data_IF_174446518856
#
_entry.id   IF_174446518856
#
_cell.length_a   1.000
_cell.length_b   1.000
_cell.length_c   1.000
_cell.angle_alpha   90.00
_cell.angle_beta   90.00
_cell.angle_gamma   90.00
#
_symmetry.space_group_name_H-M   'P 1'
#
loop_
_entity.id
_entity.type
_entity.pdbx_description
1 polymer ?
#
# COMPACT_ATOMS: atom_id res chain seq x y z
N UNK A 1 16.33 7.15 -2.83
CA UNK A 1 14.54 6.95 -3.18
C UNK A 1 14.52 8.70 -1.84
N UNK A 2 13.50 9.29 -2.10
CA UNK A 2 12.81 10.63 -1.86
C UNK A 2 11.71 10.04 -1.56
N UNK A 3 10.73 10.41 -0.39
CA UNK A 3 9.32 10.18 -0.12
C UNK A 3 8.59 10.66 -0.90
N UNK A 4 8.80 11.72 -1.95
CA UNK A 4 7.97 12.19 -3.04
C UNK A 4 8.24 11.28 -4.08
N UNK A 5 9.56 11.10 -3.88
CA UNK A 5 9.64 9.95 -5.26
C UNK A 5 9.13 8.12 -5.40
N UNK A 6 8.94 8.03 -4.01
CA UNK A 6 7.79 7.21 -3.39
C UNK A 6 6.35 7.40 -3.50
N UNK A 7 5.87 8.64 -3.41
CA UNK A 7 4.33 8.81 -3.43
C UNK A 7 4.20 8.89 -5.31
N UNK A 8 4.78 9.60 -6.17
CA UNK A 8 5.13 9.39 -7.49
C UNK A 8 4.84 8.00 -8.13
N UNK A 9 5.58 7.32 -7.68
CA UNK A 9 5.60 6.14 -8.26
C UNK A 9 4.49 4.93 -7.88
N UNK A 10 3.98 5.03 -6.73
CA UNK A 10 2.14 4.65 -6.51
C UNK A 10 1.74 5.11 -6.79
N UNK A 11 1.55 6.20 -6.96
CA UNK A 11 0.47 7.19 -8.14
C UNK A 11 0.55 6.68 -9.70
N UNK A 12 1.72 6.93 -10.30
CA UNK A 12 2.16 5.69 -11.54
C UNK A 12 1.65 4.67 -11.76
N UNK A 13 1.84 3.98 -10.72
CA UNK A 13 1.42 2.63 -10.76
C UNK A 13 0.14 2.27 -10.56
N UNK A 14 -0.78 3.13 -10.45
CA UNK A 14 -2.21 3.14 -9.76
C UNK A 14 -2.91 3.99 -11.25
N UNK A 15 -2.05 4.67 -12.34
CA UNK A 15 -2.43 5.53 -12.89
C UNK A 15 -2.37 4.17 -14.32
N UNK A 16 -1.42 3.44 -14.55
CA UNK A 16 -1.33 2.39 -15.17
C UNK A 16 -2.51 1.24 -15.49
N UNK A 17 -2.81 1.10 -13.17
CA UNK A 17 -3.43 -0.11 -13.12
C UNK A 17 -4.52 0.21 -12.28
N UNK A 18 -5.75 1.00 -12.63
CA UNK A 18 -6.73 1.12 -11.98
C UNK A 18 -7.27 0.58 -10.70
N UNK A 19 -6.71 -0.55 -10.46
CA UNK A 19 -7.34 -1.64 -9.00
C UNK A 19 -6.01 -2.26 -9.39
N UNK A 20 -5.25 -2.26 -8.12
CA UNK A 20 -4.47 -4.09 -7.85
C UNK A 20 -4.73 -4.79 -6.05
N UNK A 21 -4.52 -5.93 -5.98
CA UNK A 21 -4.41 -6.18 -5.09
C UNK A 21 -3.58 -6.07 -4.13
N UNK A 22 -3.49 -6.22 -2.88
CA UNK A 22 -2.71 -5.99 -1.57
C UNK A 22 -2.58 -7.28 -0.90
N UNK A 23 -1.16 -7.06 -0.56
CA UNK A 23 0.02 -8.00 -0.14
C UNK A 23 0.52 -7.47 0.80
N UNK A 24 0.47 -7.96 2.54
CA UNK A 24 0.77 -7.25 3.81
C UNK A 24 2.07 -8.13 4.10
N UNK A 25 3.11 -7.87 4.56
CA UNK A 25 3.96 -8.72 5.60
C UNK A 25 3.31 -9.86 6.43
N UNK A 26 1.92 -9.97 6.53
CA UNK A 26 0.97 -11.28 6.88
C UNK A 26 0.53 -11.70 5.81
N UNK A 27 0.78 -11.33 4.50
CA UNK A 27 0.37 -11.95 3.32
C UNK A 27 -1.03 -11.45 2.78
N UNK A 28 -1.47 -11.87 1.94
CA UNK A 28 -2.82 -11.36 0.84
C UNK A 28 -3.98 -10.67 1.78
N UNK A 29 -4.15 -9.66 1.91
CA UNK A 29 -5.39 -8.90 2.22
C UNK A 29 -6.88 -9.30 1.32
N UNK A 30 -7.37 -10.27 1.37
CA UNK A 30 -9.06 -10.88 1.22
C UNK A 30 -7.93 -12.01 0.71
N UNK A 31 -8.95 -12.39 -0.70
CA UNK A 31 -9.07 -13.48 -1.85
C UNK A 31 -7.76 -12.71 -2.55
N UNK A 32 -6.53 -13.72 -2.95
CA UNK A 32 -6.06 -13.47 -4.21
C UNK A 32 -6.17 -13.04 -5.30
N UNK A 33 -5.94 -11.97 -6.09
CA UNK A 33 -6.57 -11.58 -7.17
C UNK A 33 -7.92 -11.75 -7.41
N UNK A 34 -8.40 -11.12 -6.33
CA UNK A 34 -10.15 -10.71 -6.15
C UNK A 34 -10.46 -9.58 -4.92
N UNK A 35 -10.31 -9.72 -4.51
CA UNK A 35 -9.57 -8.74 -3.13
C UNK A 35 -8.84 -7.43 -4.11
N UNK A 36 -9.57 -6.67 -4.77
CA UNK A 36 -8.94 -5.55 -5.58
C UNK A 36 -9.51 -4.26 -5.07
N UNK A 37 -8.09 -2.88 -4.64
CA UNK A 37 -8.23 -1.95 -4.24
C UNK A 37 -7.98 -0.82 -5.48
N UNK A 38 -9.26 0.40 -5.14
CA UNK A 38 -8.15 1.69 -6.16
C UNK A 38 -7.76 2.69 -4.96
N UNK A 39 -6.69 3.12 -5.40
CA UNK A 39 -6.24 4.84 -4.84
C UNK A 39 -6.90 5.28 -4.82
N UNK A 40 -6.84 5.87 -3.47
CA UNK A 40 -7.95 6.70 -3.17
C UNK A 40 -6.86 8.49 -2.75
N UNK A 41 -5.89 8.00 -2.24
CA UNK A 41 -4.84 9.55 -1.96
C UNK A 41 -3.61 8.58 -1.84
N UNK A 42 -2.68 9.34 -2.34
CA UNK A 42 -1.15 9.16 -1.90
C UNK A 42 -0.50 10.35 -1.41
N UNK A 43 0.13 10.39 -0.06
CA UNK A 43 0.81 11.82 0.26
C UNK A 43 2.21 11.25 1.15
N UNK A 44 3.11 12.58 1.32
CA UNK A 44 4.20 12.02 1.96
C UNK A 44 4.07 13.43 3.11
N UNK A 45 4.08 13.33 4.55
CA UNK A 45 4.49 14.24 5.45
C UNK A 45 5.50 14.17 6.21
N UNK A 46 6.20 14.73 6.43
CA UNK A 46 7.79 14.57 7.46
C UNK A 46 8.35 13.47 6.59
N UNK A 47 8.21 12.30 7.51
CA UNK A 47 9.19 11.33 7.46
C UNK A 47 8.25 10.29 7.23
N UNK A 48 7.03 10.32 6.75
CA UNK A 48 6.02 9.35 7.14
C UNK A 48 5.22 9.41 4.96
N UNK A 49 5.31 8.85 4.34
CA UNK A 49 4.03 8.35 3.47
C UNK A 49 2.71 7.59 3.81
N UNK A 50 1.79 8.21 3.37
CA UNK A 50 0.43 7.82 3.59
C UNK A 50 -0.20 7.03 2.10
N UNK A 51 -0.94 5.80 1.94
CA UNK A 51 -1.49 5.48 1.09
C UNK A 51 -2.77 5.55 1.14
N UNK A 52 -3.93 5.45 0.62
CA UNK A 52 -4.87 5.65 1.26
C UNK A 52 -5.89 4.89 0.31
N UNK A 53 -6.24 3.35 0.18
CA UNK A 53 -7.10 2.85 -0.77
C UNK A 53 -8.89 2.91 -0.49
N UNK A 54 -9.65 3.18 -1.26
CA UNK A 54 -10.73 2.47 -1.22
C UNK A 54 -11.49 3.67 -0.71
N UNK A 55 -10.94 4.94 0.34
CA UNK A 55 -11.63 5.69 0.58
C UNK A 55 -11.61 5.61 2.41
N UNK A 56 -10.99 4.03 2.68
CA UNK A 56 -11.20 3.55 4.21
C UNK A 56 -9.84 2.55 4.26
N UNK A 57 -9.09 2.29 3.70
CA UNK A 57 -8.10 1.67 3.88
C UNK A 57 -6.71 2.13 4.00
N UNK A 58 -6.20 2.49 5.04
CA UNK A 58 -4.68 3.01 4.69
C UNK A 58 -3.89 2.41 5.57
N UNK A 59 -2.45 2.74 4.94
CA UNK A 59 -1.28 2.64 5.19
C UNK A 59 -0.55 3.53 5.62
N UNK A 60 0.22 3.26 6.71
CA UNK A 60 1.00 4.37 6.88
C UNK A 60 2.58 4.06 7.32
N UNK A 61 3.45 4.49 6.08
CA UNK A 61 4.62 3.85 6.20
C UNK A 61 5.97 5.45 6.96
N UNK A 62 6.22 4.62 8.06
CA UNK A 62 7.24 5.68 8.89
C UNK A 62 8.71 5.07 9.11
N UNK A 63 9.58 5.85 9.26
CA UNK A 63 10.67 5.71 8.70
C UNK A 63 12.17 4.86 8.09
N UNK A 64 12.92 4.30 8.29
CA UNK A 64 14.02 3.76 7.08
C UNK A 64 14.36 4.31 6.26
N UNK A 65 14.66 3.78 5.37
CA UNK A 65 14.78 4.01 3.92
C UNK A 65 14.01 3.61 2.77
N UNK A 66 12.74 4.01 2.85
CA UNK A 66 11.67 3.50 2.09
C UNK A 66 11.82 3.93 0.60
N UNK A 67 11.48 2.36 -0.11
CA UNK A 67 11.90 2.34 -1.41
C UNK A 67 10.77 1.75 -1.91
N UNK A 68 10.26 2.37 -3.25
CA UNK A 68 9.47 1.76 -4.54
C UNK A 68 10.01 0.81 -5.50
N UNK A 69 9.52 -0.26 -5.75
CA UNK A 69 10.38 -0.97 -6.25
C UNK A 69 9.35 -1.53 -7.52
N UNK A 70 9.44 -1.55 -8.72
CA UNK A 70 8.55 -1.76 -9.58
C UNK A 70 8.82 -3.38 -10.48
N UNK A 71 7.49 -3.88 -10.30
CA UNK A 71 8.22 -5.20 -10.84
C UNK A 71 7.07 -5.89 -12.04
N UNK A 72 7.37 -7.02 -12.30
CA UNK A 72 6.44 -7.31 -13.33
C UNK A 72 4.86 -7.75 -12.96
N UNK A 73 4.84 -7.82 -11.78
CA UNK A 73 3.33 -8.14 -11.30
C UNK A 73 3.10 -7.45 -10.34
N UNK A 74 3.87 -6.47 -10.21
CA UNK A 74 3.14 -5.33 -9.49
C UNK A 74 4.34 -4.13 -9.00
N UNK A 75 3.77 -3.38 -7.90
CA UNK A 75 4.79 -2.43 -7.45
C UNK A 75 4.62 -2.67 -5.88
N UNK A 76 6.47 -2.76 -5.60
CA UNK A 76 6.17 -3.41 -4.00
C UNK A 76 7.16 -2.07 -3.31
N UNK A 77 6.45 -2.20 -2.12
CA UNK A 77 6.90 -0.92 -1.11
C UNK A 77 8.00 -1.57 0.13
N UNK A 78 9.11 -1.33 0.36
CA UNK A 78 10.04 -1.72 1.21
C UNK A 78 11.15 -1.12 1.46
N UNK A 79 11.55 -1.48 2.83
CA UNK A 79 12.86 -0.50 3.87
C UNK A 79 12.01 0.45 4.74
N UNK A 80 10.91 0.43 5.16
CA UNK A 80 10.25 1.42 6.41
C UNK A 80 10.69 0.59 7.57
N UNK A 81 10.97 1.25 8.35
CA UNK A 81 10.61 0.74 10.20
C UNK A 81 9.45 0.80 10.92
N UNK A 82 9.06 1.19 10.26
CA UNK A 82 6.91 0.92 10.79
C UNK A 82 6.14 1.11 9.76
N UNK A 83 5.27 -0.16 9.57
CA UNK A 83 3.85 0.22 8.71
C UNK A 83 2.66 -0.06 9.98
N UNK A 84 2.12 0.86 9.75
CA UNK A 84 0.55 0.88 10.61
C UNK A 84 -0.49 0.64 9.25
N UNK A 85 -1.30 -0.35 9.54
CA UNK A 85 -2.38 -0.42 8.50
C UNK A 85 -3.57 -0.05 9.61
N UNK A 86 -4.33 0.50 9.09
CA UNK A 86 -5.42 1.04 9.27
C UNK A 86 -7.19 0.45 8.26
N UNK A 87 -7.49 -0.37 8.67
CA UNK A 87 -8.72 -0.62 7.52
C UNK A 87 -9.66 -0.96 8.59
N UNK A 88 -11.37 -1.43 7.39
CA UNK A 88 -12.56 -1.76 7.81
C UNK A 88 -12.83 -2.81 7.31
N UNK A 89 -13.68 -3.65 7.46
CA UNK A 89 -14.16 -4.87 6.36
C UNK A 89 -15.41 -4.24 6.21
N UNK A 90 -15.51 -4.62 4.70
CA UNK A 90 -16.38 -4.34 3.41
C UNK A 90 -17.60 -3.96 3.93
N UNK A 91 -18.79 -3.08 4.29
CA UNK A 91 -19.94 -3.40 4.96
C UNK A 91 -20.47 -3.50 6.35
N UNK A 92 -19.22 -3.69 7.22
CA UNK A 92 -19.09 -2.98 8.50
C UNK A 92 -18.66 -1.86 8.89
N UNK A 93 -18.06 -1.53 9.83
CA UNK A 93 -18.21 -0.49 10.94
C UNK A 93 -16.91 -0.80 11.66
N UNK A 94 -16.95 -1.77 12.01
CA UNK A 94 -15.46 -2.69 12.50
C UNK A 94 -14.25 -2.12 12.00
N UNK A 95 -13.50 -1.91 13.05
CA UNK A 95 -12.02 -0.82 12.58
C UNK A 95 -10.87 -1.98 12.97
N UNK A 96 -9.94 -2.05 12.07
CA UNK A 96 -8.92 -2.91 12.77
C UNK A 96 -7.63 -2.49 12.18
N UNK A 97 -6.62 -2.66 13.32
CA UNK A 97 -5.15 -1.69 13.05
C UNK A 97 -4.08 -2.80 13.30
N UNK A 98 -3.44 -2.65 12.45
CA UNK A 98 -2.30 -3.87 12.74
C UNK A 98 -0.71 -3.03 12.40
N UNK A 99 0.10 -3.45 12.87
CA UNK A 99 1.48 -2.58 12.85
C UNK A 99 2.52 -3.36 12.89
N UNK A 100 3.29 -3.23 12.16
CA UNK A 100 4.51 -3.83 11.60
C UNK A 100 5.58 -3.14 11.40
N UNK A 101 6.77 -4.23 12.31
CA UNK A 101 8.28 -3.47 12.43
C UNK A 101 9.50 -3.79 11.27
N UNK A 102 8.52 -4.16 10.09
CA UNK A 102 9.47 -4.65 8.85
C UNK A 102 8.45 -5.41 8.01
N UNK A 103 9.50 -5.65 6.62
CA UNK A 103 9.20 -6.14 5.80
C UNK A 103 8.17 -5.52 4.57
N UNK A 104 7.98 -5.93 3.35
CA UNK A 104 7.16 -5.50 1.95
C UNK A 104 5.86 -5.21 2.15
N UNK A 105 5.25 -4.22 1.52
CA UNK A 105 3.63 -4.37 1.00
C UNK A 105 4.14 -4.33 -0.38
N UNK A 106 3.03 -5.25 -1.31
CA UNK A 106 3.38 -5.38 -2.90
C UNK A 106 1.76 -5.13 -2.75
N UNK A 107 1.64 -4.12 -4.13
CA UNK A 107 0.53 -3.76 -4.72
C UNK A 107 0.75 -4.67 -6.01
N UNK A 108 -0.18 -5.80 -6.20
CA UNK A 108 -0.26 -6.83 -7.05
C UNK A 108 -1.39 -6.74 -8.40
N UNK A 109 -0.43 -6.57 -9.72
CA UNK A 109 -1.19 -6.23 -10.59
C UNK A 109 -2.22 -6.64 -11.24
N UNK A 110 -3.56 -7.13 -11.78
CA UNK A 110 -4.41 -7.66 -12.85
C UNK A 110 -3.44 -7.69 -13.97
N UNK A 111 -2.93 -9.37 -13.98
CA UNK A 111 -2.39 -9.54 -15.63
C UNK A 111 -3.58 -9.70 -16.31
N UNK A 112 -3.49 -8.62 -17.29
CA UNK A 112 -4.38 -8.57 -18.41
C UNK A 112 -3.85 -9.95 -20.06
#
# INVERSE_FOLDING_TARGET
MTLSEVTQAVEAFFADNSHAGLVLPSGWFGRPYDNLHRLTECTAEGSTVRVELDGQHQLSFEGGALLAVREPEGLTLRGFATLTWDWRSYGSLEEHHEIFSGGEVAFVALLG
#
